data_IF_292517766727
#
_entry.id   IF_292517766727
#
_cell.length_a   1.000
_cell.length_b   1.000
_cell.length_c   1.000
_cell.angle_alpha   90.00
_cell.angle_beta   90.00
_cell.angle_gamma   90.00
#
_symmetry.space_group_name_H-M   'P 1'
#
loop_
_entity.id
_entity.type
_entity.pdbx_description
1 polymer ?
#
# COMPACT_ATOMS: atom_id res chain seq x y z
N UNK A 1 12.54 3.48 -0.61
CA UNK A 1 11.07 3.49 -1.54
C UNK A 1 10.44 4.70 -1.26
N UNK A 2 10.11 5.35 -1.90
CA UNK A 2 8.81 6.26 -1.59
C UNK A 2 7.38 6.11 -1.84
N UNK A 3 6.49 6.88 -0.38
CA UNK A 3 5.14 6.97 -0.58
C UNK A 3 4.77 8.34 -0.26
N UNK A 4 3.42 8.59 -1.82
CA UNK A 4 3.06 9.44 -1.85
C UNK A 4 1.06 9.72 -1.90
N UNK A 5 0.82 10.70 -1.64
CA UNK A 5 -1.01 10.43 -2.54
C UNK A 5 -0.75 11.03 -4.07
N UNK A 6 -1.58 9.87 -4.31
CA UNK A 6 -1.42 10.61 -6.22
C UNK A 6 -2.46 11.50 -5.81
N UNK A 7 -4.03 10.82 -5.52
CA UNK A 7 -5.07 11.71 -5.26
C UNK A 7 -6.04 11.93 -4.10
N UNK A 8 -6.75 13.08 -3.94
CA UNK A 8 -7.08 13.23 -2.79
C UNK A 8 -8.50 14.21 -3.19
N UNK A 9 -9.70 12.85 -2.69
CA UNK A 9 -10.72 13.32 -3.01
C UNK A 9 -11.69 14.58 -2.81
N UNK A 10 -11.27 14.98 -1.13
CA UNK A 10 -11.83 16.53 -1.04
C UNK A 10 -10.97 17.48 -1.50
N UNK A 11 -11.08 18.31 -2.18
CA UNK A 11 -10.15 19.64 -2.49
C UNK A 11 -9.72 20.40 -1.37
N UNK A 12 -10.16 19.82 -0.09
CA UNK A 12 -9.74 21.16 0.87
C UNK A 12 -8.75 20.36 2.15
N UNK A 13 -8.12 19.35 1.57
CA UNK A 13 -7.31 18.64 2.44
C UNK A 13 -5.91 19.46 1.89
N UNK A 14 -5.33 19.94 3.78
CA UNK A 14 -4.01 20.75 3.54
C UNK A 14 -3.10 19.72 3.37
N UNK A 15 -1.96 20.63 3.39
CA UNK A 15 -0.67 19.77 2.88
C UNK A 15 -0.42 18.97 4.11
N UNK A 16 -0.27 19.62 5.38
CA UNK A 16 -0.28 18.55 6.52
C UNK A 16 -1.19 17.48 6.53
N UNK A 17 -2.18 17.94 6.37
CA UNK A 17 -3.47 16.65 6.03
C UNK A 17 -2.71 15.68 5.29
N UNK A 18 -2.19 15.70 4.16
CA UNK A 18 -2.08 14.94 3.09
C UNK A 18 -0.84 13.84 4.20
N UNK A 19 0.40 14.82 3.95
CA UNK A 19 1.59 14.35 5.35
C UNK A 19 0.95 13.10 6.25
N UNK A 20 0.25 13.86 6.66
CA UNK A 20 -0.28 12.86 8.49
C UNK A 20 -0.84 11.70 7.67
N UNK A 21 -1.80 11.55 6.19
CA UNK A 21 -2.31 10.82 5.75
C UNK A 21 -1.11 9.64 5.28
N UNK A 22 -0.07 10.09 4.45
CA UNK A 22 1.19 9.51 4.28
C UNK A 22 1.85 8.82 5.42
N UNK A 23 2.26 9.68 6.49
CA UNK A 23 2.52 8.79 7.51
C UNK A 23 1.53 7.77 7.95
N UNK A 24 0.39 7.73 7.94
CA UNK A 24 -0.10 6.53 8.88
C UNK A 24 -0.08 5.29 7.91
N UNK A 25 -0.17 5.72 6.13
CA UNK A 25 -0.01 4.81 5.63
C UNK A 25 1.47 4.12 5.63
N UNK A 26 2.49 4.54 5.90
CA UNK A 26 4.09 3.78 5.53
C UNK A 26 3.95 3.26 7.11
N UNK A 27 3.34 3.99 8.50
CA UNK A 27 3.78 3.27 9.94
C UNK A 27 2.60 2.17 9.89
N UNK A 28 1.25 2.09 9.36
CA UNK A 28 0.73 0.61 8.98
C UNK A 28 1.43 -0.47 8.46
N UNK A 29 1.75 -0.10 7.39
CA UNK A 29 2.45 -0.91 6.06
C UNK A 29 3.79 -1.44 6.96
N UNK A 30 4.34 -0.72 7.76
CA UNK A 30 5.78 -1.15 8.72
C UNK A 30 4.97 -1.81 9.97
N UNK A 31 3.74 -1.74 10.27
CA UNK A 31 3.41 -2.33 11.47
C UNK A 31 3.13 -4.17 10.88
N UNK A 32 2.41 -3.85 9.63
CA UNK A 32 1.97 -5.14 9.13
C UNK A 32 2.53 -5.82 8.84
N UNK A 33 4.15 -4.99 8.51
CA UNK A 33 5.06 -6.54 7.91
C UNK A 33 6.58 -6.72 8.55
N UNK A 34 6.80 -5.54 10.07
CA UNK A 34 7.36 -5.75 10.74
C UNK A 34 8.77 -4.49 10.76
N UNK A 35 9.15 -4.51 9.36
CA UNK A 35 10.11 -3.15 9.31
C UNK A 35 10.21 -2.54 8.05
N UNK A 36 10.66 -1.43 7.57
CA UNK A 36 10.46 -0.60 6.10
C UNK A 36 11.48 -2.02 5.61
N UNK A 37 12.94 -2.02 5.81
CA UNK A 37 13.26 -3.11 4.85
C UNK A 37 12.40 -4.56 4.10
N UNK A 38 11.20 -5.07 5.57
CA UNK A 38 10.25 -5.89 4.85
C UNK A 38 9.38 -5.10 4.17
N UNK A 39 8.75 -4.00 4.54
CA UNK A 39 7.79 -3.41 3.18
C UNK A 39 8.95 -3.23 2.40
N UNK A 40 9.69 -2.91 2.39
CA UNK A 40 10.59 -3.01 0.49
C UNK A 40 10.56 -3.93 -0.40
N UNK A 41 10.82 -4.87 0.82
CA UNK A 41 11.21 -6.40 0.40
C UNK A 41 9.83 -7.16 -0.31
N UNK A 42 9.36 -7.13 0.57
CA UNK A 42 7.64 -7.72 -0.16
C UNK A 42 7.10 -6.78 -1.12
N UNK A 43 6.83 -5.48 -1.02
CA UNK A 43 6.33 -5.02 -2.52
C UNK A 43 7.21 -5.38 -3.70
N UNK A 44 8.58 -5.01 -3.88
CA UNK A 44 9.93 -5.64 -5.11
C UNK A 44 9.16 -6.90 -5.22
N UNK A 45 8.89 -7.68 -4.17
CA UNK A 45 7.87 -9.38 -4.68
C UNK A 45 6.93 -9.40 -5.68
N UNK A 46 6.18 -8.37 -4.89
CA UNK A 46 4.86 -8.01 -5.91
C UNK A 46 4.91 -7.66 -7.16
N UNK A 47 5.71 -6.49 -7.18
CA UNK A 47 5.68 -6.07 -7.98
C UNK A 47 6.35 -6.92 -9.25
N UNK A 48 7.19 -7.97 -9.04
CA UNK A 48 7.84 -8.97 -9.96
C UNK A 48 6.44 -9.50 -9.84
N UNK A 49 5.93 -10.46 -9.55
CA UNK A 49 4.34 -10.96 -9.64
C UNK A 49 3.50 -10.48 -10.52
N UNK A 50 3.67 -8.93 -10.49
CA UNK A 50 2.76 -8.43 -11.25
C UNK A 50 3.65 -8.38 -12.75
N UNK A 51 4.67 -7.69 -12.72
CA UNK A 51 5.05 -8.50 -14.25
C UNK A 51 4.90 -9.48 -14.46
N UNK A 52 5.41 -10.85 -13.78
CA UNK A 52 4.72 -11.90 -14.48
C UNK A 52 3.57 -12.51 -14.92
N UNK A 53 2.64 -12.05 -13.96
CA UNK A 53 1.17 -12.50 -14.18
C UNK A 53 0.35 -11.08 -14.83
N UNK A 54 1.06 -10.16 -14.60
CA UNK A 54 -0.18 -9.08 -14.89
C UNK A 54 -0.76 -8.55 -13.57
N UNK A 55 -1.41 -7.41 -13.57
CA UNK A 55 -2.22 -6.39 -12.44
C UNK A 55 -3.48 -7.63 -11.54
N UNK A 56 -3.82 -8.67 -12.24
CA UNK A 56 -4.76 -8.78 -11.51
C UNK A 56 -4.80 -10.71 -11.87
N UNK A 57 -3.51 -10.99 -10.95
CA UNK A 57 -2.75 -12.61 -11.36
C UNK A 57 -4.22 -13.23 -10.88
N UNK A 58 -4.24 -14.73 -11.34
CA UNK A 58 -5.34 -15.68 -11.09
C UNK A 58 -4.73 -16.04 -9.92
N UNK A 59 -5.14 -16.46 -8.55
CA UNK A 59 -4.46 -17.06 -7.41
C UNK A 59 -3.80 -18.51 -7.64
N UNK A 60 -4.63 -19.18 -8.90
CA UNK A 60 -4.73 -20.43 -8.68
C UNK A 60 -3.49 -20.59 -9.70
N UNK A 61 -3.02 -19.66 -10.43
CA UNK A 61 -1.67 -19.69 -11.16
C UNK A 61 -0.15 -19.61 -10.16
N UNK A 62 -0.85 -19.14 -9.25
CA UNK A 62 0.50 -18.52 -8.35
C UNK A 62 0.94 -20.21 -7.41
N UNK A 63 2.48 -19.86 -7.36
CA UNK A 63 2.65 -21.10 -6.43
C UNK A 63 2.79 -20.36 -4.90
N UNK A 64 2.58 -21.58 -4.06
CA UNK A 64 2.49 -21.81 -2.52
C UNK A 64 3.14 -20.05 -2.35
N UNK A 65 4.28 -20.27 -2.56
CA UNK A 65 5.37 -19.14 -1.68
C UNK A 65 4.94 -17.52 -2.79
N UNK A 66 4.19 -17.58 -4.08
CA UNK A 66 3.90 -16.22 -4.60
C UNK A 66 2.43 -16.41 -3.78
N UNK A 67 1.84 -17.19 -3.79
CA UNK A 67 0.79 -16.49 -2.94
C UNK A 67 0.65 -15.64 -2.19
N UNK A 68 1.56 -15.99 -1.02
CA UNK A 68 2.14 -15.44 0.22
C UNK A 68 2.35 -14.65 0.29
N UNK A 69 3.46 -14.09 -1.08
CA UNK A 69 3.76 -12.69 -0.98
C UNK A 69 2.34 -11.93 -1.57
N UNK A 70 2.00 -12.54 -2.56
CA UNK A 70 0.66 -11.46 -3.04
C UNK A 70 -0.49 -11.27 -2.07
N UNK A 71 -0.78 -12.41 -1.13
CA UNK A 71 -1.49 -12.11 -0.22
C UNK A 71 -0.99 -11.05 0.94
N UNK A 72 -0.14 -11.18 1.11
CA UNK A 72 0.45 -10.56 2.71
C UNK A 72 0.58 -8.89 2.27
N UNK A 73 0.93 -8.90 0.70
CA UNK A 73 1.08 -7.23 0.32
C UNK A 73 -0.34 -6.80 0.27
N UNK A 74 -1.21 -7.47 0.13
CA UNK A 74 -2.79 -6.90 -0.15
C UNK A 74 -3.40 -6.95 1.22
N UNK A 75 -3.05 -7.44 1.89
CA UNK A 75 -3.81 -7.27 3.20
C UNK A 75 -2.79 -6.53 4.04
N UNK A 76 -1.53 -6.23 3.90
CA UNK A 76 -0.71 -4.74 4.29
C UNK A 76 -1.42 -3.61 3.84
N UNK A 77 -1.70 -3.11 2.79
CA UNK A 77 -2.12 -2.47 1.61
C UNK A 77 -3.50 -1.99 2.03
N UNK A 78 -4.29 -3.55 2.16
CA UNK A 78 -6.13 -2.76 2.71
C UNK A 78 -5.57 -2.36 4.31
N UNK A 79 -4.81 -3.08 5.17
CA UNK A 79 -5.35 -2.00 6.52
C UNK A 79 -4.38 -0.74 6.56
N UNK A 80 -3.26 -0.29 5.72
CA UNK A 80 -2.73 0.98 5.88
C UNK A 80 -3.91 1.67 5.18
N UNK A 81 -4.65 1.47 4.38
CA UNK A 81 -5.27 2.75 3.48
C UNK A 81 -6.83 2.62 4.55
N UNK A 82 -7.33 1.53 5.69
CA UNK A 82 -7.80 1.67 6.60
C UNK A 82 -7.19 2.82 7.43
N UNK A 83 -5.95 2.70 7.85
CA UNK A 83 -5.23 3.00 9.16
C UNK A 83 -5.38 4.97 8.81
N UNK A 84 -4.95 4.65 6.98
CA UNK A 84 -4.77 6.45 6.50
C UNK A 84 -6.28 7.19 6.24
N UNK A 85 -7.02 6.43 6.28
CA UNK A 85 -8.86 6.95 5.89
C UNK A 85 -9.46 7.31 7.24
N UNK A 86 -8.72 7.02 8.26
CA UNK A 86 -9.42 6.67 9.71
C UNK A 86 -9.79 7.74 10.12
N UNK A 87 -9.01 9.01 10.70
CA UNK A 87 -8.81 10.18 11.07
C UNK A 87 -8.72 11.11 9.48
N UNK A 88 -9.36 10.64 8.29
CA UNK A 88 -9.51 11.86 7.26
C UNK A 88 -10.30 11.51 6.27
N UNK A 89 -11.26 11.23 7.25
CA UNK A 89 -12.76 10.95 6.24
C UNK A 89 -13.11 11.59 4.96
N UNK A 90 -12.69 12.89 4.74
CA UNK A 90 -12.94 13.88 3.84
C UNK A 90 -11.99 13.20 2.72
N UNK A 91 -10.96 12.57 3.16
CA UNK A 91 -10.56 12.04 1.58
C UNK A 91 -11.22 11.00 0.84
N UNK A 92 -11.81 10.65 0.10
CA UNK A 92 -12.66 9.88 -0.84
C UNK A 92 -11.72 9.13 -1.58
N UNK A 93 -11.36 7.75 -1.13
CA UNK A 93 -10.33 7.04 -1.82
C UNK A 93 -9.22 7.84 -2.65
N UNK A 94 -8.32 7.76 -1.13
CA UNK A 94 -7.04 7.93 -1.35
C UNK A 94 -5.81 7.21 -1.81
N UNK A 95 -5.38 7.73 -2.95
CA UNK A 95 -4.52 6.69 -3.71
C UNK A 95 -3.23 6.93 -3.29
N UNK A 96 -2.48 5.93 -2.78
CA UNK A 96 -0.92 6.06 -2.22
C UNK A 96 -0.06 5.43 -3.61
N UNK A 97 1.03 6.72 -4.44
CA UNK A 97 1.91 5.84 -5.07
C UNK A 97 3.09 5.22 -4.32
N UNK A 98 3.50 4.30 -4.97
CA UNK A 98 4.74 3.60 -4.34
C UNK A 98 5.95 3.54 -5.14
N UNK A 99 6.61 4.08 -5.04
CA UNK A 99 7.97 4.34 -5.75
C UNK A 99 9.58 3.86 -5.35
N UNK A 100 10.27 3.34 -5.66
CA UNK A 100 11.54 3.02 -5.40
C UNK A 100 12.04 1.85 -5.72
#
# INVERSE_FOLDING_TARGET
>A
MTIRIMMVGAQDATEAQQRDAVRRFTQALEDALGSPELVAAVYGAYVQLRGVYGETPHLESLTDAERTIYEQWQGAQTSALVAALGPHRYLEEPQFEITG
#
